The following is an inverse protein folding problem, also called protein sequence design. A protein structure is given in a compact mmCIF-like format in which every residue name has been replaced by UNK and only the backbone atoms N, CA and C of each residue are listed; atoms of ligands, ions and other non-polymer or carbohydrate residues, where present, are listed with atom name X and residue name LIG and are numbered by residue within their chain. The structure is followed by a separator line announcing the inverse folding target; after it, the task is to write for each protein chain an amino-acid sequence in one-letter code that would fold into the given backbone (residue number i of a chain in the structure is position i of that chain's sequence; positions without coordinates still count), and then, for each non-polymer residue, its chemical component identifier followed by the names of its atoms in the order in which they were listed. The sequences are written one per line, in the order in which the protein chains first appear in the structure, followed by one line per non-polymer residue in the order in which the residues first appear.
data_IF_249850184514
#
_entry.id   IF_249850184514
#
_cell.length_a   1.000
_cell.length_b   1.000
_cell.length_c   1.000
_cell.angle_alpha   90.00
_cell.angle_beta   90.00
_cell.angle_gamma   90.00
#
_symmetry.space_group_name_H-M   'P 1'
#
loop_
_entity.id
_entity.type
_entity.pdbx_description
1 polymer ?
#
# COMPACT_ATOMS: atom_id res chain seq x y z
N UNK A 1 10.03 30.55 -53.43
CA UNK A 1 10.63 30.89 -52.27
C UNK A 1 9.93 31.09 -51.01
N UNK A 2 10.30 30.59 -50.04
CA UNK A 2 11.41 30.19 -49.46
C UNK A 2 10.89 30.19 -47.68
N UNK A 3 11.33 29.40 -46.72
CA UNK A 3 10.82 29.19 -45.41
C UNK A 3 11.58 30.78 -44.89
N UNK A 4 10.68 31.57 -43.35
CA UNK A 4 10.86 30.83 -42.22
C UNK A 4 10.21 31.13 -41.20
N UNK A 5 9.83 30.28 -40.17
CA UNK A 5 9.24 30.32 -38.99
C UNK A 5 10.74 31.24 -38.21
N UNK A 6 10.21 31.92 -36.98
CA UNK A 6 11.37 32.31 -36.06
C UNK A 6 10.07 31.91 -34.65
N UNK A 7 10.17 30.60 -34.27
CA UNK A 7 9.38 30.53 -32.67
C UNK A 7 10.54 30.39 -31.62
N UNK A 8 10.42 31.28 -30.66
CA UNK A 8 10.76 31.45 -29.63
C UNK A 8 11.45 30.64 -29.08
N UNK A 9 13.12 30.25 -28.92
CA UNK A 9 13.56 29.04 -27.94
C UNK A 9 13.18 29.68 -26.36
N UNK A 10 12.59 29.05 -25.17
CA UNK A 10 12.66 28.66 -24.22
C UNK A 10 13.66 27.65 -23.74
N UNK A 11 14.43 28.19 -23.23
CA UNK A 11 15.14 27.25 -22.44
C UNK A 11 14.67 27.13 -21.08
N UNK A 12 14.09 26.02 -20.55
CA UNK A 12 13.65 25.45 -19.08
C UNK A 12 15.11 24.79 -19.01
N UNK A 13 15.67 25.34 -17.95
CA UNK A 13 16.76 24.32 -17.83
C UNK A 13 15.92 22.89 -17.20
N UNK A 14 16.67 21.91 -17.38
CA UNK A 14 16.13 20.32 -16.90
C UNK A 14 17.27 20.26 -15.47
N UNK A 15 16.39 21.05 -14.12
CA UNK A 15 16.86 20.30 -13.03
C UNK A 15 17.26 18.41 -12.60
N UNK A 16 18.19 18.46 -13.11
CA UNK A 16 18.44 17.41 -12.60
C UNK A 16 18.53 16.68 -11.27
N UNK A 17 18.05 15.68 -10.90
CA UNK A 17 17.71 14.94 -9.72
C UNK A 17 16.88 13.62 -9.60
N UNK A 18 17.73 12.53 -10.25
CA UNK A 18 17.50 11.73 -9.37
C UNK A 18 15.77 10.30 -10.09
N UNK A 19 15.85 10.43 -11.35
CA UNK A 19 15.08 9.29 -11.78
C UNK A 19 15.90 7.96 -12.09
N UNK A 20 16.69 7.76 -11.35
CA UNK A 20 17.41 6.49 -11.63
C UNK A 20 16.73 5.37 -12.35
N UNK A 21 16.40 4.16 -13.30
CA UNK A 21 15.50 3.55 -13.45
C UNK A 21 15.03 2.30 -12.30
N UNK A 22 14.02 3.25 -12.11
CA UNK A 22 12.47 1.78 -10.84
C UNK A 22 11.79 1.85 -12.37
N UNK A 23 12.14 0.64 -12.93
CA UNK A 23 10.78 0.35 -13.54
C UNK A 23 9.93 -0.19 -12.75
N UNK A 24 8.56 -0.26 -13.24
CA UNK A 24 7.24 -0.40 -12.74
C UNK A 24 7.07 -1.62 -12.17
N UNK A 25 7.13 -2.80 -10.97
CA UNK A 25 7.19 -3.50 -10.66
C UNK A 25 5.67 -4.34 -10.78
N UNK A 26 5.16 -3.37 -11.10
CA UNK A 26 3.52 -3.64 -11.76
C UNK A 26 3.42 -4.35 -12.71
N UNK A 27 4.14 -3.78 -13.92
CA UNK A 27 4.34 -3.94 -14.91
C UNK A 27 5.30 -5.46 -15.45
N UNK A 28 6.95 -5.36 -14.70
CA UNK A 28 7.54 -6.61 -15.00
C UNK A 28 6.66 -7.83 -14.36
N UNK A 29 6.14 -7.82 -12.79
CA UNK A 29 5.74 -8.83 -12.33
C UNK A 29 4.45 -9.72 -12.47
N UNK A 30 3.57 -9.12 -14.01
CA UNK A 30 2.81 -9.73 -13.94
C UNK A 30 1.98 -9.53 -15.68
N UNK A 31 1.84 -10.71 -16.00
CA UNK A 31 1.59 -10.39 -17.59
C UNK A 31 -0.23 -9.81 -17.23
N UNK A 32 -0.77 -9.73 -18.72
CA UNK A 32 -2.06 -9.15 -18.95
C UNK A 32 -3.44 -9.87 -18.26
N UNK A 33 -3.08 -11.97 -18.27
CA UNK A 33 -3.82 -12.25 -17.63
C UNK A 33 -3.96 -12.28 -15.98
N UNK A 34 -2.38 -12.06 -15.87
CA UNK A 34 -2.51 -12.16 -13.92
C UNK A 34 -2.94 -10.75 -13.41
N UNK A 35 -2.77 -9.47 -14.53
CA UNK A 35 -3.37 -8.63 -13.77
C UNK A 35 -5.23 -8.62 -13.71
N UNK A 36 -5.73 -9.19 -14.73
CA UNK A 36 -7.21 -9.68 -14.65
C UNK A 36 -7.60 -10.43 -13.62
N UNK A 37 -7.04 -11.87 -13.34
CA UNK A 37 -7.15 -12.64 -12.44
C UNK A 37 -7.02 -11.61 -11.06
N UNK A 38 -6.38 -10.84 -10.72
CA UNK A 38 -6.28 -9.96 -9.56
C UNK A 38 -7.58 -9.12 -9.31
N UNK A 39 -7.99 -9.27 -10.31
CA UNK A 39 -9.69 -7.71 -10.46
C UNK A 39 -10.42 -8.90 -9.97
N UNK A 40 -10.62 -9.63 -11.03
CA UNK A 40 -12.03 -11.00 -10.90
C UNK A 40 -11.82 -11.66 -9.46
N UNK A 41 -10.90 -12.05 -9.10
CA UNK A 41 -10.96 -12.60 -7.85
C UNK A 41 -11.00 -11.99 -6.89
N UNK A 42 -11.04 -10.63 -6.86
CA UNK A 42 -11.48 -9.80 -5.54
C UNK A 42 -12.23 -9.80 -5.90
N UNK A 43 -12.84 -9.36 -6.76
CA UNK A 43 -14.76 -9.23 -7.29
C UNK A 43 -15.56 -10.22 -7.17
N UNK A 44 -14.97 -11.95 -6.64
CA UNK A 44 -15.77 -12.67 -6.49
C UNK A 44 -16.36 -12.27 -5.04
N UNK A 45 -15.52 -11.88 -4.38
CA UNK A 45 -15.64 -11.86 -2.55
C UNK A 45 -17.21 -11.17 -2.20
N UNK A 46 -18.28 -11.49 -1.79
CA UNK A 46 -19.39 -10.88 -1.67
C UNK A 46 -18.87 -9.65 -0.86
N UNK A 47 -18.28 -9.86 0.50
CA UNK A 47 -18.10 -9.26 1.33
C UNK A 47 -16.52 -8.91 1.82
N UNK A 48 -15.54 -8.28 0.77
CA UNK A 48 -14.10 -8.31 1.06
C UNK A 48 -13.94 -7.41 2.50
N UNK A 49 -14.62 -6.22 3.19
CA UNK A 49 -14.59 -5.77 4.24
C UNK A 49 -14.36 -6.34 5.40
N UNK A 50 -15.25 -7.22 5.63
CA UNK A 50 -15.55 -8.27 6.54
C UNK A 50 -14.58 -8.89 7.02
N UNK A 51 -13.95 -9.59 5.58
CA UNK A 51 -12.93 -10.28 5.45
C UNK A 51 -11.51 -9.56 6.33
N UNK A 52 -11.54 -8.53 5.75
CA UNK A 52 -10.31 -7.37 5.93
C UNK A 52 -10.22 -7.35 7.22
N UNK A 53 -11.52 -7.03 8.10
CA UNK A 53 -11.54 -6.55 9.01
C UNK A 53 -11.29 -7.92 10.38
N UNK A 54 -12.00 -9.36 10.10
CA UNK A 54 -11.56 -10.65 10.60
C UNK A 54 -9.76 -10.19 11.04
N UNK A 55 -9.28 -10.35 9.52
CA UNK A 55 -7.59 -10.27 9.29
C UNK A 55 -6.86 -9.09 10.12
N UNK A 56 -7.27 -8.08 10.29
CA UNK A 56 -7.43 -6.68 11.26
C UNK A 56 -7.01 -7.03 12.66
N UNK A 57 -8.18 -7.59 13.03
CA UNK A 57 -8.95 -8.26 14.23
C UNK A 57 -7.61 -9.26 14.56
N UNK A 58 -6.73 -10.40 14.17
CA UNK A 58 -6.16 -11.05 14.23
C UNK A 58 -4.43 -10.46 14.76
N UNK A 59 -4.53 -9.59 13.15
CA UNK A 59 -3.32 -8.71 13.58
C UNK A 59 -3.01 -8.14 14.89
N UNK A 60 -4.11 -6.92 14.96
CA UNK A 60 -3.80 -6.05 16.37
C UNK A 60 -4.25 -7.08 18.08
N UNK A 61 -5.07 -8.28 17.63
CA UNK A 61 -5.13 -8.92 19.20
C UNK A 61 -3.96 -10.13 19.16
N UNK A 62 -3.51 -10.64 18.20
CA UNK A 62 -2.60 -11.96 18.26
C UNK A 62 -1.44 -11.88 17.58
N UNK A 63 -1.32 -10.87 16.43
CA UNK A 63 0.20 -10.94 15.80
C UNK A 63 1.30 -9.82 16.00
N UNK A 64 0.69 -8.33 16.36
CA UNK A 64 1.27 -7.13 16.86
C UNK A 64 0.64 -6.29 17.57
N UNK A 65 0.28 -6.99 18.92
CA UNK A 65 -0.63 -6.64 19.94
C UNK A 65 -0.13 -4.99 20.34
N UNK A 66 1.19 -4.84 20.18
CA UNK A 66 1.53 -2.99 20.20
C UNK A 66 0.45 -2.08 18.94
N UNK A 67 0.30 -2.79 17.76
CA UNK A 67 -0.77 -1.87 17.19
C UNK A 67 -2.24 -1.60 17.93
N UNK A 68 -2.79 -2.20 18.70
CA UNK A 68 -3.60 -1.95 19.51
C UNK A 68 -3.63 -0.28 20.49
N UNK A 69 -2.64 0.49 20.22
CA UNK A 69 -3.12 1.66 20.82
C UNK A 69 -3.30 2.41 19.82
N UNK A 70 -1.87 2.62 18.91
CA UNK A 70 -2.37 3.49 17.54
C UNK A 70 -3.76 3.37 16.99
N UNK A 71 -4.07 2.40 16.91
CA UNK A 71 -5.66 2.07 16.55
C UNK A 71 -6.60 2.35 17.26
N UNK A 72 -6.36 2.72 18.83
CA UNK A 72 -7.11 3.04 19.93
C UNK A 72 -8.26 1.60 20.43
N UNK A 73 -7.75 0.29 19.96
CA UNK A 73 -8.63 -0.63 20.96
C UNK A 73 -7.96 -1.28 21.58
N UNK A 74 -7.17 -0.70 22.80
CA UNK A 74 -6.67 -1.62 23.72
C UNK A 74 -8.13 -2.05 24.61
N UNK A 75 -8.75 -1.32 24.90
CA UNK A 75 -9.84 -2.08 25.67
C UNK A 75 -11.30 -2.61 24.97
N UNK A 76 -11.02 -2.63 23.46
CA UNK A 76 -12.45 -2.98 23.10
C UNK A 76 -12.07 -4.58 22.71
N UNK A 77 -13.29 -5.10 23.14
CA UNK A 77 -13.50 -6.47 22.28
C UNK A 77 -13.24 -6.80 20.94
N UNK A 78 -13.14 -8.09 21.06
CA UNK A 78 -12.95 -8.80 19.25
C UNK A 78 -14.17 -8.19 18.70
N UNK A 79 -15.16 -8.46 19.14
CA UNK A 79 -16.27 -8.55 18.54
C UNK A 79 -16.80 -6.57 17.97
N UNK A 80 -16.70 -5.77 19.11
CA UNK A 80 -16.80 -4.38 18.97
C UNK A 80 -15.43 -3.55 18.02
N UNK A 81 -14.04 -4.42 17.71
CA UNK A 81 -12.96 -3.80 16.78
C UNK A 81 -13.01 -3.05 16.07
N UNK A 82 -13.87 -4.11 14.91
CA UNK A 82 -14.13 -3.52 13.24
C UNK A 82 -14.85 -1.89 13.27
N UNK A 83 -15.84 -1.84 14.58
CA UNK A 83 -16.64 -1.27 14.80
C UNK A 83 -16.15 0.13 14.88
N UNK A 84 -14.64 0.26 15.91
CA UNK A 84 -14.19 1.46 16.46
C UNK A 84 -14.03 2.50 14.88
N UNK A 85 -13.69 3.68 15.43
CA UNK A 85 -13.30 4.67 14.27
C UNK A 85 -12.40 4.36 13.65
N UNK A 86 -11.15 4.52 14.45
CA UNK A 86 -9.76 4.54 13.88
C UNK A 86 -9.45 3.14 13.37
N UNK A 87 -9.63 1.81 13.96
CA UNK A 87 -9.49 0.57 13.11
C UNK A 87 -10.72 -0.12 11.89
N UNK A 88 -11.68 0.57 12.58
CA UNK A 88 -12.80 0.14 11.46
C UNK A 88 -12.68 1.22 10.31
N UNK A 89 -12.69 2.81 10.43
CA UNK A 89 -12.04 3.42 9.61
C UNK A 89 -10.61 2.89 8.82
N UNK A 90 -9.46 2.51 9.17
CA UNK A 90 -8.43 1.50 8.30
C UNK A 90 -9.30 0.64 7.64
N UNK A 91 -9.92 -0.75 8.24
CA UNK A 91 -10.55 -1.46 7.53
C UNK A 91 -11.35 -1.41 6.43
N UNK A 92 -12.05 -0.07 6.16
CA UNK A 92 -13.01 0.60 4.99
C UNK A 92 -12.05 0.80 4.12
N UNK A 93 -10.97 1.70 4.31
CA UNK A 93 -10.00 2.63 3.90
C UNK A 93 -9.17 1.62 3.37
N UNK A 94 -8.76 0.69 3.75
CA UNK A 94 -7.44 -0.76 3.38
C UNK A 94 -8.91 -1.43 1.90
N UNK A 95 -10.12 -1.57 2.71
CA UNK A 95 -10.67 -2.51 1.26
C UNK A 95 -11.09 -1.82 0.00
N UNK A 96 -11.43 -0.49 0.36
CA UNK A 96 -11.67 0.77 -0.80
C UNK A 96 -9.84 0.98 -1.86
N UNK A 97 -8.79 0.64 -1.13
CA UNK A 97 -7.35 0.36 -1.31
C UNK A 97 -7.18 -0.42 -2.19
N UNK A 98 -7.45 -1.78 -2.42
CA UNK A 98 -7.10 -3.01 -2.68
C UNK A 98 -8.49 -3.07 -3.88
N UNK A 99 -9.53 -2.23 -4.05
CA UNK A 99 -10.72 -1.94 -5.23
C UNK A 99 -9.72 -1.27 -6.02
N UNK A 100 -9.27 0.03 -5.55
CA UNK A 100 -8.75 0.66 -5.99
C UNK A 100 -7.55 0.19 -7.14
N UNK A 101 -6.78 -0.57 -6.79
CA UNK A 101 -5.40 -0.97 -7.20
C UNK A 101 -5.90 -2.23 -7.74
N UNK A 102 -6.63 -3.49 -7.51
CA UNK A 102 -7.23 -3.75 -8.38
C UNK A 102 -7.79 -3.54 -9.91
N UNK A 103 -8.43 -2.69 -9.41
CA UNK A 103 -9.24 -1.73 -10.86
C UNK A 103 -8.13 -1.30 -11.68
N UNK A 104 -6.97 -0.58 -11.43
CA UNK A 104 -6.13 0.25 -12.02
C UNK A 104 -5.13 -0.69 -12.59
N UNK A 105 -4.82 -1.87 -11.73
CA UNK A 105 -3.98 -2.89 -12.16
C UNK A 105 -4.84 -3.89 -13.59
N UNK A 106 -6.02 -4.54 -12.77
CA UNK A 106 -6.56 -5.54 -13.79
C UNK A 106 -7.58 -4.77 -15.19
N UNK A 107 -7.74 -3.88 -14.39
CA UNK A 107 -9.28 -3.44 -15.72
C UNK A 107 -8.73 -2.30 -16.22
N UNK A 108 -8.78 -1.33 -15.88
CA UNK A 108 -8.22 -0.05 -16.65
C UNK A 108 -6.74 0.15 -17.26
N UNK A 109 -5.59 -0.75 -16.67
CA UNK A 109 -4.41 -0.98 -17.10
C UNK A 109 -3.78 0.37 -16.68
N UNK A 110 -4.10 0.95 -16.17
CA UNK A 110 -2.88 2.20 -15.39
C UNK A 110 -1.90 2.02 -13.90
N UNK A 111 -1.16 1.18 -14.86
CA UNK A 111 -0.02 0.14 -14.34
C UNK A 111 0.95 1.55 -13.41
N UNK A 112 1.01 2.46 -14.08
CA UNK A 112 2.22 3.88 -13.48
C UNK A 112 0.94 4.49 -12.28
N UNK A 113 -0.29 4.73 -12.74
CA UNK A 113 -0.93 5.58 -11.20
C UNK A 113 -1.38 4.06 -10.40
N UNK A 114 -1.29 2.73 -10.55
CA UNK A 114 -1.35 1.79 -9.48
C UNK A 114 0.14 2.03 -8.42
N UNK A 115 1.58 2.40 -9.36
CA UNK A 115 2.32 2.43 -9.00
C UNK A 115 3.04 3.58 -7.65
N UNK A 116 2.28 4.78 -8.26
CA UNK A 116 2.15 6.02 -8.22
C UNK A 116 1.50 5.67 -6.85
N UNK A 117 -0.08 5.49 -6.50
CA UNK A 117 -0.80 5.17 -5.55
C UNK A 117 -0.11 4.69 -4.64
N UNK A 118 0.56 2.97 -4.51
CA UNK A 118 0.80 2.40 -3.78
C UNK A 118 2.28 3.44 -3.18
N UNK A 119 2.89 4.08 -3.58
CA UNK A 119 4.19 5.45 -3.07
C UNK A 119 3.50 6.12 -2.49
N UNK A 120 2.16 6.84 -2.56
CA UNK A 120 2.00 7.52 -2.17
C UNK A 120 1.41 7.29 -0.90
N UNK A 121 0.98 6.03 -0.74
CA UNK A 121 0.58 5.20 0.56
C UNK A 121 1.77 5.11 1.83
N UNK A 122 2.63 4.59 0.74
CA UNK A 122 3.52 4.72 1.95
C UNK A 122 4.35 5.46 2.53
N UNK A 123 4.19 7.02 1.69
CA UNK A 123 4.72 8.06 2.22
C UNK A 123 3.71 9.00 3.23
N UNK A 124 2.01 9.00 2.83
CA UNK A 124 1.61 8.97 3.83
C UNK A 124 1.73 8.73 5.33
N UNK A 125 2.14 7.16 5.39
CA UNK A 125 1.79 6.42 7.19
C UNK A 125 3.27 7.24 7.10
N UNK A 126 4.11 7.55 6.55
CA UNK A 126 5.10 8.70 7.58
C UNK A 126 4.61 9.24 8.55
N UNK A 127 3.72 9.68 8.07
CA UNK A 127 2.83 11.02 9.12
C UNK A 127 2.69 10.09 10.36
N UNK A 128 2.44 8.88 10.94
CA UNK A 128 1.93 7.88 11.54
C UNK A 128 2.73 8.06 12.55
N UNK A 129 2.89 8.95 14.04
CA UNK A 129 3.97 8.64 14.34
C UNK A 129 4.12 7.39 15.32
N UNK A 130 3.29 6.42 15.71
CA UNK A 130 3.78 4.90 15.79
C UNK A 130 5.08 4.64 14.89
N UNK A 131 4.71 4.44 13.81
CA UNK A 131 5.23 4.20 12.55
C UNK A 131 6.77 5.09 12.30
N UNK A 132 6.71 6.49 12.78
CA UNK A 132 7.76 7.02 12.66
C UNK A 132 8.92 6.69 13.52
N UNK A 133 8.55 5.92 14.53
CA UNK A 133 9.21 5.86 15.79
C UNK A 133 9.68 4.10 16.00
N UNK A 134 9.10 3.44 15.30
CA UNK A 134 9.26 2.34 15.53
C UNK A 134 8.96 1.04 14.36
N UNK A 135 8.89 1.98 13.05
CA UNK A 135 9.13 0.73 11.78
C UNK A 135 10.63 1.09 11.06
N UNK A 136 11.54 -0.07 11.36
CA UNK A 136 12.67 0.07 10.81
C UNK A 136 12.99 -1.25 9.82
N UNK A 137 14.21 -2.06 9.62
CA UNK A 137 14.70 -3.14 9.11
C UNK A 137 14.50 -4.46 9.49
N UNK A 138 14.22 -4.46 11.09
CA UNK A 138 13.98 -5.47 12.06
C UNK A 138 12.51 -5.65 12.27
N UNK A 139 11.77 -4.73 12.08
CA UNK A 139 10.29 -4.46 12.36
C UNK A 139 9.48 -3.94 11.54
N UNK A 140 9.58 -4.05 10.48
CA UNK A 140 8.39 -3.54 9.49
C UNK A 140 6.85 -3.99 9.53
N UNK A 141 6.28 -3.12 9.87
CA UNK A 141 4.92 -2.75 10.11
C UNK A 141 3.93 -3.28 8.47
N UNK A 142 4.39 -2.77 7.47
CA UNK A 142 3.74 -3.59 6.61
C UNK A 142 4.12 -4.41 5.72
N UNK A 143 5.10 -5.09 6.21
CA UNK A 143 5.31 -6.39 5.70
C UNK A 143 4.55 -7.58 7.01
N UNK A 144 4.45 -7.04 8.45
CA UNK A 144 3.75 -7.78 9.28
C UNK A 144 2.32 -7.84 8.73
N UNK A 145 1.66 -6.48 8.09
CA UNK A 145 0.38 -6.99 7.69
C UNK A 145 0.18 -7.59 6.58
N UNK A 146 1.38 -7.31 5.46
CA UNK A 146 0.74 -7.97 4.21
C UNK A 146 1.42 -9.43 4.04
N UNK A 147 2.24 -10.26 5.26
CA UNK A 147 2.40 -11.30 5.35
C UNK A 147 0.85 -11.80 5.91
N UNK A 148 0.83 -11.58 6.94
CA UNK A 148 -0.69 -11.67 7.53
C UNK A 148 -1.66 -12.09 6.06
N UNK A 149 -2.08 -10.80 5.67
CA UNK A 149 -2.75 -11.11 3.91
C UNK A 149 -2.15 -12.27 3.60
N UNK A 150 -1.33 -12.29 3.29
CA UNK A 150 -1.02 -13.59 2.31
C UNK A 150 -1.43 -14.80 2.66
N UNK A 151 -1.56 -15.12 4.24
CA UNK A 151 -1.87 -16.45 5.12
C UNK A 151 -3.33 -16.32 5.21
N UNK A 152 -3.85 -15.55 5.38
CA UNK A 152 -4.92 -15.59 5.75
C UNK A 152 -6.18 -14.97 4.91
N UNK A 153 -5.93 -14.05 3.84
CA UNK A 153 -6.43 -13.36 2.79
C UNK A 153 -6.69 -13.83 1.51
N UNK A 154 -5.84 -14.85 0.79
CA UNK A 154 -5.30 -15.20 -0.40
C UNK A 154 -6.23 -16.80 -0.13
N UNK A 155 -6.48 -17.65 1.20
CA UNK A 155 -7.60 -19.16 0.90
C UNK A 155 -9.37 -18.58 0.67
N UNK A 156 -9.39 -17.22 1.20
CA UNK A 156 -10.42 -16.90 0.61
C UNK A 156 -10.99 -16.25 -1.09
N UNK A 157 -10.16 -15.86 -1.18
CA UNK A 157 -9.62 -15.51 -2.71
C UNK A 157 -9.69 -17.20 -3.56
N UNK A 158 -8.57 -17.94 -3.14
CA UNK A 158 -8.88 -18.93 -3.96
C UNK A 158 -9.96 -20.10 -3.97
N UNK A 159 -10.98 -19.11 -2.65
CA UNK A 159 -12.00 -20.38 -2.94
C UNK A 159 -11.67 -21.35 -2.18
N UNK A 160 -10.81 -21.54 -1.79
CA UNK A 160 -10.52 -22.42 -0.19
C UNK A 160 -11.07 -22.45 0.92
N UNK A 161 -11.02 -21.41 1.36
CA UNK A 161 -12.15 -20.72 2.64
C UNK A 161 -13.15 -20.12 2.35
N UNK A 162 -14.11 -20.09 3.04
CA UNK A 162 -15.80 -20.23 2.85
C UNK A 162 -15.88 -18.62 3.76
N UNK A 163 -16.35 -17.34 2.60
CA UNK A 163 -16.53 -16.40 3.72
C UNK A 163 -17.71 -16.44 4.55
N UNK A 164 -17.25 -15.73 5.75
CA UNK A 164 -18.51 -15.55 6.93
C UNK A 164 -19.96 -15.16 6.43
N UNK A 165 -20.86 -16.01 6.36
CA UNK A 165 -21.98 -15.86 6.95
C UNK A 165 -22.58 -16.17 5.33
N UNK A 166 -21.77 -16.75 4.44
CA UNK A 166 -22.19 -17.47 3.26
C UNK A 166 -22.79 -18.12 3.21
N UNK A 167 -24.60 -18.18 2.85
CA UNK A 167 -25.54 -19.32 2.73
C UNK A 167 -24.56 -20.75 2.12
N UNK A 168 -24.52 -21.72 2.42
CA UNK A 168 -24.57 -22.71 1.21
C UNK A 168 -24.53 -23.34 0.21
N UNK A 169 -25.89 -22.36 -0.14
CA UNK A 169 -26.88 -23.01 -1.48
C UNK A 169 -26.39 -21.94 -2.83
N UNK A 170 -25.18 -21.31 -2.82
CA UNK A 170 -24.22 -20.70 -4.01
C UNK A 170 -23.86 -21.87 -4.76
N UNK A 171 -24.50 -21.57 -6.17
CA UNK A 171 -23.00 -22.49 -7.05
C UNK A 171 -22.32 -21.98 -7.47
N UNK A 172 -21.20 -22.13 -6.41
CA UNK A 172 -20.26 -22.13 -7.13
C UNK A 172 -19.39 -22.04 -9.19
N UNK A 173 -19.84 -21.02 -9.39
CA UNK A 173 -19.39 -20.55 -10.95
C UNK A 173 -17.74 -21.29 -10.90
N UNK A 174 -17.28 -21.97 -11.72
CA UNK A 174 -15.97 -22.55 -11.99
C UNK A 174 -15.10 -21.12 -12.63
N UNK A 175 -14.14 -21.00 -11.33
CA UNK A 175 -13.40 -19.76 -11.87
C UNK A 175 -12.44 -20.38 -12.66
N UNK A 176 -12.14 -19.13 -13.59
CA UNK A 176 -11.16 -19.82 -15.20
C UNK A 176 -9.91 -19.93 -14.76
N UNK A 177 -9.47 -19.36 -13.29
CA UNK A 177 -8.00 -19.56 -12.55
C UNK A 177 -7.91 -20.52 -11.83
N UNK A 178 -6.70 -21.36 -12.08
CA UNK A 178 -7.02 -22.26 -10.84
C UNK A 178 -6.43 -21.30 -9.43
N UNK A 179 -6.39 -22.70 -8.05
CA UNK A 179 -6.08 -21.92 -6.78
C UNK A 179 -4.52 -21.87 -6.73
N UNK A 180 -3.64 -22.48 -7.40
CA UNK A 180 -2.29 -22.20 -7.82
C UNK A 180 -2.15 -20.57 -8.24
N UNK A 181 -2.64 -20.53 -9.43
CA UNK A 181 -2.81 -19.07 -10.05
C UNK A 181 -3.17 -17.97 -9.44
N UNK A 182 -4.30 -18.29 -8.77
CA UNK A 182 -4.75 -16.88 -8.05
C UNK A 182 -3.68 -16.56 -6.55
N UNK A 183 -3.07 -17.99 -5.78
CA UNK A 183 -2.05 -17.99 -5.06
C UNK A 183 -0.91 -17.35 -5.15
N UNK A 184 -0.30 -17.58 -6.32
CA UNK A 184 1.10 -16.86 -6.51
C UNK A 184 0.80 -15.83 -7.38
N UNK A 185 0.19 -15.06 -7.96
CA UNK A 185 -0.60 -13.68 -8.34
C UNK A 185 -0.81 -12.80 -6.87
N UNK A 186 -1.46 -13.19 -6.20
CA UNK A 186 -1.87 -12.20 -4.82
C UNK A 186 -0.59 -12.39 -3.68
N UNK A 187 -0.22 -13.51 -3.89
CA UNK A 187 1.46 -13.61 -2.86
C UNK A 187 1.91 -12.58 -3.68
N UNK A 188 2.55 -12.15 -5.07
CA UNK A 188 3.70 -11.37 -5.62
C UNK A 188 2.62 -9.85 -5.21
N UNK A 189 1.56 -9.80 -5.83
CA UNK A 189 0.98 -8.19 -5.34
C UNK A 189 1.28 -7.87 -3.88
N UNK A 190 1.07 -8.70 -2.66
CA UNK A 190 1.08 -8.32 -1.74
C UNK A 190 2.63 -7.98 -1.19
N UNK A 191 3.54 -9.00 -1.68
CA UNK A 191 4.66 -8.61 -1.69
C UNK A 191 5.36 -7.32 -2.34
N UNK A 192 4.73 -6.87 -3.52
CA UNK A 192 5.06 -5.47 -4.34
C UNK A 192 4.58 -4.43 -3.12
N UNK A 193 3.46 -4.69 -2.57
CA UNK A 193 2.87 -3.58 -1.80
C UNK A 193 3.76 -3.21 -0.61
N UNK A 194 4.25 -4.04 -0.05
CA UNK A 194 5.15 -3.85 1.31
C UNK A 194 6.43 -3.54 0.73
N UNK A 195 6.95 -4.02 -0.19
CA UNK A 195 7.61 -3.50 -0.54
C UNK A 195 8.06 -2.03 -1.25
N UNK A 196 7.16 -1.58 -2.14
CA UNK A 196 6.59 -0.31 -2.68
C UNK A 196 6.43 0.54 -1.35
N UNK A 197 5.58 0.80 -0.68
CA UNK A 197 5.64 0.81 0.98
C UNK A 197 6.54 1.43 1.99
N UNK A 198 7.04 0.43 1.72
CA UNK A 198 8.42 0.42 2.87
C UNK A 198 9.74 1.57 1.72
N UNK A 199 10.15 1.29 0.68
CA UNK A 199 10.78 1.89 0.11
C UNK A 199 10.57 3.48 0.56
N UNK A 200 9.31 3.54 -0.09
CA UNK A 200 8.25 5.04 -0.64
C UNK A 200 8.71 5.69 1.19
N UNK A 201 7.88 4.95 2.63
CA UNK A 201 8.14 5.26 3.55
C UNK A 201 9.96 6.16 4.04
N UNK A 202 10.80 5.16 3.54
CA UNK A 202 12.00 5.64 3.78
C UNK A 202 12.46 6.50 3.39
N UNK A 203 12.08 6.62 2.07
CA UNK A 203 12.26 7.59 1.47
C UNK A 203 11.83 9.01 2.12
N UNK A 204 10.61 9.62 2.18
CA UNK A 204 10.01 10.00 3.18
C UNK A 204 10.83 10.28 3.92
N UNK A 205 10.89 9.69 4.99
CA UNK A 205 12.14 9.78 6.05
C UNK A 205 13.28 10.67 6.17
N UNK A 206 14.18 10.42 5.41
CA UNK A 206 15.05 10.36 4.75
C UNK A 206 14.83 12.25 4.25
N UNK A 207 13.98 12.17 3.45
CA UNK A 207 14.09 13.66 2.99
C UNK A 207 13.31 14.31 4.03
N UNK A 208 12.68 14.14 5.21
CA UNK A 208 12.13 15.11 5.97
C UNK A 208 13.83 15.35 7.30
N UNK A 209 14.26 14.13 7.47
CA UNK A 209 15.90 14.12 7.67
C UNK A 209 16.73 15.70 7.66
N UNK A 210 16.59 15.63 5.83
CA UNK A 210 17.28 16.32 5.19
C UNK A 210 17.17 17.55 5.61
N UNK A 211 15.80 17.61 5.50
CA UNK A 211 15.51 19.34 5.63
C UNK A 211 15.38 19.96 7.25
N UNK A 212 15.41 19.22 8.07
CA UNK A 212 15.70 19.15 9.76
C UNK A 212 17.26 19.47 10.02
N UNK A 213 18.27 18.82 9.53
CA UNK A 213 19.58 18.96 9.08
C UNK A 213 19.60 20.77 8.39
N UNK A 214 18.91 20.39 7.58
CA UNK A 214 19.26 21.97 6.72
C UNK A 214 19.10 23.04 7.70
N UNK A 215 17.55 23.01 7.99
CA UNK A 215 17.33 24.19 8.76
C UNK A 215 18.12 24.15 10.55
N UNK A 216 18.56 23.47 10.90
CA UNK A 216 19.65 23.27 11.72
C UNK A 216 20.71 24.78 11.58
N UNK A 217 21.49 24.04 10.69
CA UNK A 217 22.93 24.70 10.20
C UNK A 217 22.54 25.92 9.78
N UNK A 218 21.11 26.17 9.31
CA UNK A 218 21.22 27.54 8.72
C UNK A 218 20.63 28.25 10.02
N UNK A 219 19.95 28.07 11.03
CA UNK A 219 19.80 28.77 12.56
C UNK A 219 21.05 28.84 13.09
N UNK A 220 22.13 27.85 13.14
CA UNK A 220 23.24 27.85 13.39
C UNK A 220 24.47 28.75 13.31
N UNK A 221 24.65 29.27 11.73
CA UNK A 221 25.20 30.22 11.05
C UNK A 221 24.67 31.60 11.47
N UNK A 222 23.28 31.68 11.31
CA UNK A 222 22.66 33.55 12.05
C UNK A 222 22.62 33.49 13.27
N UNK A 223 23.21 32.57 14.03
CA UNK A 223 23.79 33.05 15.41
C UNK A 223 24.94 33.33 15.32
N UNK A 224 26.12 33.01 14.43
CA UNK A 224 27.35 33.31 14.76
C UNK A 224 27.32 34.80 14.31
N UNK A 225 26.49 35.21 13.27
CA UNK A 225 26.62 37.01 12.56
C UNK A 225 26.04 37.79 13.34
N UNK A 226 25.54 37.34 14.54
CA UNK A 226 25.14 38.53 15.47
C UNK A 226 26.29 38.96 16.49
N UNK A 227 27.37 38.06 16.60
CA UNK A 227 27.87 38.36 18.01
C UNK A 227 29.36 39.38 17.80
N UNK A 228 29.30 39.72 16.46
CA UNK A 228 30.21 40.63 15.56
C UNK A 228 29.80 41.82 15.33
#
# INVERSE_FOLDING_TARGET
MGNAASAIRRNKSIGSGIVSKLENPFEIAFTKKERICLRESFQKLKDPKEIIGIIFVKIVTDIATELKKPFGVERSSKATMPKTPKLGGHIAWFADCLDQLTNMIGYTENLLGAWQFVRKIGRAHFRQMFLKMHQNEEKNYFAIVGNTFIDEFIPYLSGEKEEPNQDKKRVRFASPYSITMISDVWRRFFTILVTQMTESFEEERKQQSKIVSQKSLYQSGTKSEQLD
#
